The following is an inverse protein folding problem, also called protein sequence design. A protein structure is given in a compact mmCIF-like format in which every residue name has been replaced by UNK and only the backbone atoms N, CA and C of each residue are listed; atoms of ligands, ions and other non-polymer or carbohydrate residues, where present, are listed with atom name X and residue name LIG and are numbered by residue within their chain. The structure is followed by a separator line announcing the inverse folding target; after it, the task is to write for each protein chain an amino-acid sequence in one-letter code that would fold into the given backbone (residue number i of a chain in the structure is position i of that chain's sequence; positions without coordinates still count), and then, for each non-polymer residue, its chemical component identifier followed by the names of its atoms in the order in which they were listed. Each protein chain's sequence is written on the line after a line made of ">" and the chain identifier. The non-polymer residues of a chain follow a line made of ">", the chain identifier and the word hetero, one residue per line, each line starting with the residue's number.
data_IF_818894464325
#
_entry.id   IF_818894464325
#
_cell.length_a   1.000
_cell.length_b   1.000
_cell.length_c   1.000
_cell.angle_alpha   90.00
_cell.angle_beta   90.00
_cell.angle_gamma   90.00
#
_symmetry.space_group_name_H-M   'P 1'
#
loop_
_entity.id
_entity.type
_entity.pdbx_description
1 polymer ?
#
# COMPACT_ATOMS: atom_id res chain seq x y z
N UNK A 1 1.79 -26.81 15.17
CA UNK A 1 3.02 -26.11 14.35
C UNK A 1 2.20 -25.41 13.00
N UNK A 2 0.81 -25.45 12.87
CA UNK A 2 0.21 -24.72 11.61
C UNK A 2 -0.08 -23.47 12.36
N UNK A 3 -0.37 -23.12 13.75
CA UNK A 3 -1.01 -21.70 14.61
C UNK A 3 -0.22 -20.65 13.92
N UNK A 4 1.09 -20.92 14.27
CA UNK A 4 2.01 -19.03 13.49
C UNK A 4 1.72 -18.74 12.29
N UNK A 5 1.56 -19.48 11.31
CA UNK A 5 1.82 -19.50 9.58
C UNK A 5 0.43 -18.29 9.34
N UNK A 6 -0.51 -18.87 10.52
CA UNK A 6 -1.98 -18.35 9.66
C UNK A 6 -2.15 -16.86 10.37
N UNK A 7 -1.00 -17.09 11.71
CA UNK A 7 -1.13 -15.53 12.43
C UNK A 7 -0.32 -14.14 12.08
N UNK A 8 1.04 -14.81 11.24
CA UNK A 8 1.54 -14.21 10.36
C UNK A 8 0.98 -13.13 9.16
N UNK A 9 0.46 -13.85 8.51
CA UNK A 9 -0.60 -13.68 7.45
C UNK A 9 -1.75 -12.68 7.42
N UNK A 10 -2.70 -12.81 8.62
CA UNK A 10 -3.25 -11.91 9.49
C UNK A 10 -2.49 -10.64 10.04
N UNK A 11 -1.33 -10.40 10.44
CA UNK A 11 -1.17 -9.31 11.19
C UNK A 11 -0.65 -8.26 9.64
N UNK A 12 0.38 -8.98 8.73
CA UNK A 12 0.36 -7.86 7.40
C UNK A 12 -0.79 -8.34 7.05
N UNK A 13 -2.10 -7.83 6.83
CA UNK A 13 -3.15 -7.81 6.17
C UNK A 13 -3.95 -6.79 7.18
N UNK A 14 -3.49 -6.77 7.93
CA UNK A 14 -4.16 -5.69 9.32
C UNK A 14 -3.31 -4.29 9.38
N UNK A 15 -2.07 -4.43 8.69
CA UNK A 15 -1.33 -2.89 8.95
C UNK A 15 -0.42 -3.26 10.59
N UNK A 16 -0.14 -4.32 11.02
CA UNK A 16 0.00 -4.91 12.32
C UNK A 16 1.36 -5.50 12.14
N UNK A 17 2.93 -4.49 12.57
CA UNK A 17 4.32 -4.80 11.91
C UNK A 17 4.42 -5.66 13.15
N UNK A 18 3.75 -6.57 14.23
CA UNK A 18 3.94 -7.63 15.10
C UNK A 18 4.09 -8.93 14.53
N UNK A 19 5.76 -9.05 14.69
CA UNK A 19 5.86 -10.60 13.83
C UNK A 19 6.35 -12.31 15.12
N UNK A 20 5.77 -13.09 14.85
CA UNK A 20 5.89 -14.35 15.17
C UNK A 20 6.65 -15.60 14.96
N UNK A 21 7.23 -14.94 14.15
CA UNK A 21 9.01 -16.06 13.60
C UNK A 21 9.64 -14.91 12.80
N UNK A 22 10.23 -15.08 12.36
CA UNK A 22 11.78 -14.52 11.41
C UNK A 22 10.91 -14.12 9.78
N UNK A 23 10.77 -13.48 9.47
CA UNK A 23 10.03 -13.77 7.81
C UNK A 23 11.26 -13.88 6.85
N UNK A 24 12.44 -13.17 7.25
CA UNK A 24 13.50 -13.59 5.90
C UNK A 24 13.84 -14.94 5.82
N UNK A 25 13.26 -16.23 6.90
CA UNK A 25 13.67 -17.17 6.92
C UNK A 25 11.99 -18.35 6.24
N UNK A 26 11.25 -17.46 6.03
CA UNK A 26 10.03 -18.63 5.63
C UNK A 26 10.55 -18.79 3.98
N UNK A 27 9.53 -19.44 3.44
CA UNK A 27 9.68 -20.09 2.00
C UNK A 27 9.13 -19.13 1.17
N UNK A 28 9.82 -18.83 -0.23
CA UNK A 28 9.80 -17.81 -0.51
C UNK A 28 8.37 -17.49 -1.47
N UNK A 29 7.63 -18.51 -1.25
CA UNK A 29 5.78 -18.28 -1.73
C UNK A 29 5.56 -17.60 -0.55
N UNK A 30 5.56 -18.12 0.84
CA UNK A 30 5.49 -17.50 1.92
C UNK A 30 5.55 -15.78 1.85
N UNK A 31 6.94 -15.72 1.74
CA UNK A 31 7.47 -13.92 1.72
C UNK A 31 6.54 -13.39 0.35
N UNK A 32 6.40 -13.55 -0.55
CA UNK A 32 5.77 -13.42 -1.64
C UNK A 32 4.14 -12.88 -0.96
N UNK A 33 3.49 -13.91 -0.55
CA UNK A 33 2.08 -13.79 0.06
C UNK A 33 1.71 -12.31 1.04
N UNK A 34 2.71 -12.64 1.81
CA UNK A 34 3.13 -11.54 2.91
C UNK A 34 2.89 -10.13 2.58
N UNK A 35 3.99 -10.02 1.19
CA UNK A 35 4.26 -8.99 0.23
C UNK A 35 3.00 -8.27 -0.13
N UNK A 36 2.11 -9.55 -1.04
CA UNK A 36 0.66 -9.17 -1.97
C UNK A 36 0.05 -8.72 -0.92
N UNK A 37 -0.25 -9.73 0.26
CA UNK A 37 -1.19 -8.83 1.29
C UNK A 37 -1.33 -7.25 1.48
N UNK A 38 0.31 -6.86 2.12
CA UNK A 38 0.64 -5.88 2.47
C UNK A 38 0.28 -4.76 1.28
N UNK A 39 0.59 -5.04 -0.15
CA UNK A 39 0.25 -4.24 -1.39
C UNK A 39 -0.70 -4.27 -1.97
N UNK A 40 -1.88 -4.84 -1.28
CA UNK A 40 -3.29 -4.86 -1.43
C UNK A 40 -3.90 -3.65 -0.60
N UNK A 41 -3.64 -4.00 0.54
CA UNK A 41 -3.70 -3.11 1.86
C UNK A 41 -5.23 -2.06 1.79
N UNK A 42 -5.85 -3.19 1.40
CA UNK A 42 -7.87 -3.21 1.77
C UNK A 42 -8.23 -3.83 2.50
N UNK A 43 -7.94 -5.31 2.65
CA UNK A 43 -8.59 -6.68 3.27
C UNK A 43 -7.95 -6.33 4.88
N UNK A 44 -8.95 -6.42 5.57
CA UNK A 44 -9.19 -6.84 7.18
C UNK A 44 -8.29 -5.12 7.66
N UNK A 45 -7.78 -4.28 6.76
CA UNK A 45 -7.03 -3.19 7.02
C UNK A 45 -6.90 -2.28 8.49
N UNK A 46 -5.95 -2.10 8.60
CA UNK A 46 -5.96 -1.44 10.04
C UNK A 46 -6.91 -0.21 10.39
N UNK A 47 -7.18 0.03 11.65
CA UNK A 47 -8.12 1.04 12.31
C UNK A 47 -8.62 1.78 10.98
N UNK A 48 -9.52 1.74 10.36
CA UNK A 48 -10.29 2.83 9.54
C UNK A 48 -9.24 2.58 8.01
N UNK A 49 -8.52 2.61 8.02
CA UNK A 49 -7.68 3.03 6.62
C UNK A 49 -7.79 1.91 5.14
N UNK A 50 -7.86 0.43 5.78
CA UNK A 50 -8.30 -0.42 5.04
C UNK A 50 -9.51 -0.14 3.66
N UNK A 51 -10.18 0.11 5.09
CA UNK A 51 -11.81 0.42 4.53
C UNK A 51 -11.90 1.40 3.91
N UNK A 52 -11.28 2.82 3.78
CA UNK A 52 -11.35 3.87 3.16
C UNK A 52 -10.42 3.35 1.96
N UNK A 53 -9.68 2.98 1.89
CA UNK A 53 -9.01 2.12 0.83
C UNK A 53 -9.90 1.73 -0.65
N UNK A 54 -10.75 0.22 0.29
CA UNK A 54 -11.43 -0.13 -0.42
C UNK A 54 -12.68 0.67 -0.81
N UNK A 55 -13.07 1.29 -0.28
CA UNK A 55 -14.00 2.72 -0.71
C UNK A 55 -13.85 3.78 -2.37
N UNK A 56 -12.04 3.78 -2.01
CA UNK A 56 -11.37 4.08 -3.20
C UNK A 56 -11.29 3.55 -4.34
N UNK A 57 -10.99 2.47 -4.18
CA UNK A 57 -11.07 1.25 -4.81
C UNK A 57 -12.69 1.35 -5.75
N UNK A 58 -13.79 1.22 -5.31
CA UNK A 58 -15.09 1.05 -5.45
C UNK A 58 -15.61 2.15 -6.10
N UNK A 59 -14.74 3.25 -5.91
CA UNK A 59 -15.04 4.23 -6.57
C UNK A 59 -14.82 4.56 -7.90
N UNK A 60 -13.61 4.38 -8.07
CA UNK A 60 -12.73 4.42 -9.36
C UNK A 60 -13.48 2.89 -10.09
N UNK A 61 -13.90 2.22 -9.74
CA UNK A 61 -14.71 1.01 -10.48
C UNK A 61 -15.79 1.69 -10.94
N UNK A 62 -16.33 2.32 -10.19
CA UNK A 62 -17.72 2.55 -10.56
C UNK A 62 -17.60 3.76 -11.66
N UNK A 63 -16.66 4.52 -11.19
CA UNK A 63 -16.84 5.31 -12.30
C UNK A 63 -16.22 4.78 -13.74
N UNK A 64 -15.28 4.05 -13.90
CA UNK A 64 -14.71 3.21 -15.07
C UNK A 64 -16.13 1.89 -15.35
N UNK A 65 -16.94 1.23 -14.94
CA UNK A 65 -17.84 1.00 -15.12
C UNK A 65 -19.03 1.76 -15.69
N UNK A 66 -19.02 2.84 -15.00
CA UNK A 66 -20.34 3.99 -15.78
C UNK A 66 -19.76 4.35 -16.99
N UNK A 67 -18.98 4.52 -17.70
CA UNK A 67 -18.05 5.47 -18.57
C UNK A 67 -18.13 3.85 -19.83
N UNK A 68 -18.09 2.61 -19.40
CA UNK A 68 -18.07 1.75 -19.92
C UNK A 68 -19.22 1.48 -20.86
N UNK A 69 -20.36 1.70 -20.03
CA UNK A 69 -21.58 1.55 -20.18
C UNK A 69 -22.13 2.91 -20.60
N UNK A 70 -21.17 3.87 -20.91
CA UNK A 70 -22.18 5.17 -21.19
C UNK A 70 -22.95 6.16 -20.69
N UNK A 71 -23.14 5.84 -18.81
CA UNK A 71 -23.78 6.27 -18.14
C UNK A 71 -23.09 7.16 -17.01
N UNK A 72 -23.74 8.22 -16.53
CA UNK A 72 -22.97 9.15 -15.70
C UNK A 72 -22.78 7.87 -14.45
N UNK A 73 -21.20 7.89 -13.95
CA UNK A 73 -21.32 7.31 -12.48
C UNK A 73 -21.84 7.94 -11.50
N UNK A 74 -22.80 7.04 -10.68
CA UNK A 74 -23.54 7.74 -9.27
C UNK A 74 -22.77 6.56 -8.50
N UNK A 75 -22.23 7.32 -7.16
CA UNK A 75 -22.24 6.51 -5.83
C UNK A 75 -22.83 6.95 -4.66
N UNK A 76 -23.79 6.18 -4.46
CA UNK A 76 -24.45 6.83 -2.74
C UNK A 76 -25.72 7.62 -3.29
N UNK A 77 -25.93 7.71 -4.70
CA UNK A 77 -27.02 8.76 -5.04
C UNK A 77 -26.37 9.88 -5.35
N UNK A 78 -24.58 10.08 -5.35
CA UNK A 78 -24.08 11.19 -5.53
C UNK A 78 -23.67 10.94 -7.07
N UNK A 79 -23.44 12.34 -7.87
CA UNK A 79 -22.54 11.97 -9.57
C UNK A 79 -20.92 11.79 -9.02
N UNK A 80 -20.39 11.06 -9.54
CA UNK A 80 -18.87 11.02 -9.51
C UNK A 80 -18.50 11.52 -10.62
N UNK A 81 -17.53 12.82 -10.32
CA UNK A 81 -17.11 13.45 -11.21
C UNK A 81 -15.17 13.36 -11.35
N UNK A 82 -15.10 14.24 -12.46
CA UNK A 82 -13.41 13.79 -12.93
C UNK A 82 -12.52 14.77 -11.25
N UNK A 83 -13.10 15.56 -10.65
CA UNK A 83 -12.41 16.00 -9.33
C UNK A 83 -12.31 14.81 -8.18
N UNK A 84 -13.17 14.08 -7.96
CA UNK A 84 -12.86 12.76 -7.41
C UNK A 84 -12.12 11.97 -7.83
N UNK A 85 -12.80 11.38 -9.17
CA UNK A 85 -11.45 10.86 -9.94
C UNK A 85 -10.05 10.49 -9.92
N UNK A 86 -9.74 12.01 -9.94
CA UNK A 86 -8.25 12.53 -9.93
C UNK A 86 -7.61 12.43 -8.58
N UNK A 87 -8.33 12.55 -7.28
CA UNK A 87 -7.91 12.50 -6.16
C UNK A 87 -7.89 10.85 -5.45
N UNK A 88 -9.00 10.20 -6.04
CA UNK A 88 -8.86 8.84 -5.58
C UNK A 88 -7.66 7.95 -6.79
N UNK A 89 -7.32 8.67 -7.97
CA UNK A 89 -6.15 7.84 -8.97
C UNK A 89 -4.92 8.16 -7.83
N UNK A 90 -4.55 9.28 -7.41
CA UNK A 90 -3.39 9.96 -6.99
C UNK A 90 -3.29 9.09 -5.63
N UNK A 91 -4.13 8.76 -4.95
CA UNK A 91 -4.39 7.76 -3.54
C UNK A 91 -3.95 6.13 -4.08
N UNK A 92 -4.26 5.67 -5.11
CA UNK A 92 -4.31 4.29 -5.81
C UNK A 92 -3.11 4.04 -6.19
N UNK A 93 -2.93 5.01 -6.92
CA UNK A 93 -1.06 4.86 -7.39
C UNK A 93 0.15 5.75 -6.35
N UNK A 94 -0.27 6.24 -5.54
CA UNK A 94 0.85 6.79 -4.71
C UNK A 94 1.61 5.51 -3.87
N UNK A 95 0.61 4.14 -3.31
CA UNK A 95 1.12 3.33 -2.73
C UNK A 95 2.35 1.80 -3.74
N UNK A 96 1.77 2.47 -5.08
CA UNK A 96 2.86 0.90 -5.56
C UNK A 96 3.81 2.18 -6.24
N UNK A 97 3.80 3.55 -5.94
CA UNK A 97 4.68 4.37 -6.28
C UNK A 97 6.25 4.12 -5.41
N UNK A 98 5.88 4.71 -4.32
CA UNK A 98 6.69 4.86 -3.55
C UNK A 98 7.65 3.62 -3.01
N UNK A 99 6.80 2.45 -3.40
CA UNK A 99 7.30 0.69 -3.22
C UNK A 99 8.59 0.90 -3.99
N UNK A 100 7.98 1.23 -5.54
CA UNK A 100 8.59 0.83 -6.23
C UNK A 100 10.03 2.36 -6.95
N UNK A 101 9.90 3.33 -6.66
CA UNK A 101 10.60 3.96 -6.42
C UNK A 101 11.72 3.47 -5.25
N UNK A 102 11.06 3.57 -4.19
CA UNK A 102 12.18 3.63 -3.12
C UNK A 102 13.07 2.21 -2.94
N UNK A 103 12.53 1.13 -3.32
CA UNK A 103 13.10 -0.48 -4.02
C UNK A 103 14.01 -0.28 -5.01
N UNK A 104 13.68 0.97 -5.83
CA UNK A 104 15.25 1.38 -7.46
C UNK A 104 15.76 1.98 -6.77
N UNK A 105 15.61 3.01 -5.23
CA UNK A 105 16.31 3.50 -5.29
C UNK A 105 17.93 2.92 -4.65
N UNK A 106 17.69 1.80 -3.57
CA UNK A 106 17.94 1.38 -2.42
C UNK A 106 19.02 0.06 -3.51
N UNK A 107 18.47 -0.46 -4.80
CA UNK A 107 19.16 -1.22 -5.85
C UNK A 107 20.10 -0.39 -6.48
N UNK A 108 19.81 0.49 -6.63
CA UNK A 108 20.38 1.75 -7.43
C UNK A 108 21.99 1.71 -7.07
N UNK A 109 21.81 2.10 -5.59
CA UNK A 109 22.45 2.82 -4.17
C UNK A 109 23.91 1.43 -4.06
N UNK A 110 23.10 0.12 -3.65
CA UNK A 110 23.57 -1.11 -3.56
C UNK A 110 24.43 -1.39 -4.35
N UNK A 111 24.22 -1.12 -5.83
CA UNK A 111 25.18 -1.34 -6.77
C UNK A 111 26.14 -0.61 -7.66
N UNK A 112 26.00 0.87 -6.93
CA UNK A 112 26.57 2.02 -7.66
C UNK A 112 27.50 2.69 -6.75
N UNK A 113 27.12 2.81 -5.53
CA UNK A 113 27.63 3.06 -4.44
C UNK A 113 28.39 2.06 -3.15
N UNK A 114 28.80 0.63 -3.28
CA UNK A 114 29.26 -0.16 -2.71
C UNK A 114 29.82 0.28 -1.29
N UNK A 115 30.53 1.13 -1.68
CA UNK A 115 31.66 2.28 -0.28
C UNK A 115 30.40 2.83 0.84
N UNK A 116 29.36 3.46 0.28
CA UNK A 116 28.04 3.90 1.02
C UNK A 116 27.72 2.96 1.99
N UNK A 117 27.33 1.51 1.38
CA UNK A 117 26.52 0.45 1.54
C UNK A 117 27.29 -0.05 2.66
N UNK A 118 28.68 -0.32 2.92
CA UNK A 118 29.59 -0.81 3.38
C UNK A 118 29.81 0.00 4.72
N UNK A 119 30.02 1.46 4.78
CA UNK A 119 30.15 2.38 5.70
C UNK A 119 28.90 2.32 6.73
N UNK A 120 27.84 1.74 6.02
CA UNK A 120 26.63 1.63 6.85
C UNK A 120 26.59 0.56 7.46
N UNK A 121 27.34 -0.40 7.11
CA UNK A 121 27.54 -1.87 8.42
C UNK A 121 27.28 -2.67 7.06
N UNK A 122 27.08 -2.75 5.65
CA UNK A 122 26.33 -3.41 4.95
C UNK A 122 24.36 -3.96 5.01
N UNK A 123 23.98 -3.76 4.03
CA UNK A 123 22.35 -3.76 3.99
C UNK A 123 21.71 -5.12 4.21
N UNK A 124 22.26 -5.80 2.79
CA UNK A 124 21.69 -7.37 2.54
C UNK A 124 22.52 -8.39 3.58
N UNK A 125 21.66 -9.58 4.45
CA UNK A 125 21.90 -10.38 4.88
C UNK A 125 22.09 -11.53 3.62
N UNK A 126 21.04 -11.70 2.98
CA UNK A 126 21.24 -12.31 1.57
C UNK A 126 21.60 -11.86 0.21
N UNK A 127 22.53 -11.61 -0.12
CA UNK A 127 22.55 -11.08 -1.35
C UNK A 127 22.34 -12.01 -2.81
N UNK A 128 21.80 -11.19 -3.41
CA UNK A 128 21.30 -11.64 -5.14
C UNK A 128 19.83 -11.59 -5.43
N UNK A 129 19.22 -12.44 -5.40
CA UNK A 129 17.68 -12.54 -5.81
C UNK A 129 17.04 -12.39 -4.04
N UNK A 130 17.22 -12.71 -3.30
CA UNK A 130 16.53 -12.69 -1.65
C UNK A 130 16.56 -11.42 -1.53
N UNK A 131 18.03 -10.70 -1.90
CA UNK A 131 18.41 -9.23 -1.07
C UNK A 131 17.26 -8.83 -1.49
N UNK A 132 16.94 -8.77 -3.16
CA UNK A 132 15.73 -7.66 -3.45
C UNK A 132 14.99 -7.62 -2.55
N UNK A 133 14.35 -8.81 -2.69
CA UNK A 133 13.09 -9.29 -1.95
C UNK A 133 13.06 -8.28 -0.49
N UNK A 134 14.61 -8.11 0.14
CA UNK A 134 14.52 -7.83 1.65
C UNK A 134 14.41 -6.47 1.43
N UNK A 135 14.64 -5.38 0.31
CA UNK A 135 14.41 -4.21 0.17
C UNK A 135 13.08 -4.27 -0.24
N UNK A 136 12.71 -4.75 -0.85
CA UNK A 136 10.94 -4.82 -1.27
C UNK A 136 9.94 -5.03 -0.46
N UNK A 137 10.54 -5.46 0.39
CA UNK A 137 9.37 -6.00 1.55
C UNK A 137 9.46 -4.79 2.80
N UNK A 138 11.03 -4.10 2.88
CA UNK A 138 11.23 -3.13 3.61
C UNK A 138 10.32 -1.85 3.14
N UNK A 139 10.05 -1.32 2.11
CA UNK A 139 9.44 -0.37 1.60
C UNK A 139 8.09 -0.34 0.94
N UNK A 140 7.73 -1.56 1.21
CA UNK A 140 6.21 -2.17 1.28
C UNK A 140 5.75 -2.33 2.37
N UNK A 141 6.15 -2.62 3.36
CA UNK A 141 5.88 -2.68 4.81
C UNK A 141 5.66 -0.90 5.31
N UNK A 142 6.60 -0.51 4.92
CA UNK A 142 6.51 1.27 5.48
C UNK A 142 5.60 2.00 4.43
N UNK A 143 5.38 1.47 3.22
CA UNK A 143 3.85 1.77 2.76
C UNK A 143 2.71 1.35 2.83
N UNK A 144 2.87 0.38 3.60
CA UNK A 144 1.48 -0.50 4.60
C UNK A 144 1.29 0.06 5.69
N UNK A 145 2.46 0.58 6.24
CA UNK A 145 2.62 1.33 7.21
C UNK A 145 2.53 -0.36 8.29
N UNK A 146 2.93 -0.94 8.07
CA UNK A 146 2.74 -2.14 8.94
C UNK A 146 4.16 -2.23 9.75
N UNK A 147 5.27 -1.91 9.57
CA UNK A 147 6.91 -1.62 10.51
C UNK A 147 7.79 -3.16 10.49
N UNK A 148 7.04 -4.12 9.90
CA UNK A 148 7.98 -5.39 10.00
C UNK A 148 8.73 -5.54 8.68
N UNK A 149 10.13 -5.93 8.98
CA UNK A 149 10.94 -6.17 7.63
C UNK A 149 10.89 -7.63 7.59
N UNK A 150 11.85 -8.00 6.90
CA UNK A 150 12.94 -9.08 6.65
C UNK A 150 13.98 -9.20 7.97
N UNK A 151 14.13 -9.69 8.63
CA UNK A 151 15.10 -9.41 9.35
C UNK A 151 16.29 -9.52 9.35
N UNK A 152 16.98 -10.10 7.79
CA UNK A 152 18.22 -10.31 7.07
C UNK A 152 18.58 -8.61 6.57
N UNK A 153 17.57 -7.65 7.04
CA UNK A 153 17.90 -6.29 6.07
C UNK A 153 19.02 -5.95 7.79
N UNK A 154 19.77 -4.82 7.06
CA UNK A 154 20.59 -3.91 8.11
C UNK A 154 19.43 -2.56 7.80
N UNK A 155 18.50 -2.62 8.66
CA UNK A 155 17.77 -1.62 8.39
C UNK A 155 18.07 -0.29 9.39
N UNK A 156 18.81 -0.46 10.25
CA UNK A 156 19.22 0.32 11.39
C UNK A 156 20.26 1.83 11.09
N UNK A 157 19.91 1.87 9.99
CA UNK A 157 20.90 2.91 8.91
C UNK A 157 20.45 4.78 8.52
N UNK A 158 21.35 4.86 8.47
CA UNK A 158 20.73 6.37 8.11
C UNK A 158 19.88 6.84 7.10
N UNK A 159 20.41 5.81 5.60
CA UNK A 159 19.44 5.85 4.40
C UNK A 159 18.02 4.84 4.61
N UNK A 160 17.89 4.15 5.20
CA UNK A 160 16.72 3.12 5.32
C UNK A 160 16.08 4.10 6.84
N UNK A 161 16.64 4.64 7.83
CA UNK A 161 15.60 5.13 8.99
C UNK A 161 15.23 6.25 7.94
N UNK A 162 15.68 7.57 6.90
CA UNK A 162 15.47 8.85 6.67
C UNK A 162 14.17 8.14 5.27
N UNK A 163 14.62 6.84 4.52
CA UNK A 163 13.18 7.01 3.60
C UNK A 163 12.36 6.32 3.93
N UNK A 164 12.37 5.31 4.50
CA UNK A 164 11.47 4.48 5.37
C UNK A 164 10.58 5.39 5.91
N UNK A 165 11.00 6.53 6.89
CA UNK A 165 10.35 7.78 7.20
C UNK A 165 9.41 8.21 6.42
N UNK A 166 9.96 8.95 5.32
CA UNK A 166 9.58 10.07 4.50
C UNK A 166 8.54 8.81 3.57
N UNK A 167 8.26 7.62 3.32
CA UNK A 167 7.72 6.86 2.87
C UNK A 167 6.42 6.67 3.76
N UNK A 168 6.60 6.56 4.91
CA UNK A 168 5.77 6.10 5.74
C UNK A 168 4.81 6.95 6.08
N UNK A 169 5.41 8.77 6.54
CA UNK A 169 4.67 10.28 6.24
C UNK A 169 3.59 10.08 5.32
N UNK A 170 4.25 9.96 3.84
CA UNK A 170 3.75 9.82 2.57
C UNK A 170 2.72 8.98 2.27
N UNK A 171 2.51 7.84 2.62
CA UNK A 171 1.88 6.73 2.52
C UNK A 171 0.44 6.69 3.72
N UNK A 172 0.68 7.58 5.21
CA UNK A 172 -0.15 7.65 5.99
C UNK A 172 -1.18 9.27 5.26
N UNK A 173 -0.65 9.94 5.60
CA UNK A 173 -0.88 11.26 5.70
C UNK A 173 -1.90 11.58 4.16
N UNK A 174 -1.43 11.23 2.73
CA UNK A 174 -1.37 11.82 1.53
C UNK A 174 -2.98 10.59 1.49
N UNK A 175 -3.28 9.30 1.55
CA UNK A 175 -4.62 8.91 1.77
C UNK A 175 -5.74 9.25 2.47
N UNK A 176 -5.13 9.59 3.56
CA UNK A 176 -6.25 9.80 4.91
C UNK A 176 -6.94 11.13 4.51
N UNK A 177 -5.98 12.04 3.98
CA UNK A 177 -6.31 13.91 3.74
C UNK A 177 -7.06 13.80 2.26
N UNK A 178 -6.85 12.50 1.15
CA UNK A 178 -7.47 12.59 -0.15
C UNK A 178 -9.15 11.72 0.00
N UNK A 179 -8.86 10.46 0.89
CA UNK A 179 -9.87 10.06 0.76
C UNK A 179 -11.20 11.00 2.00
N UNK A 180 -10.57 11.48 2.62
CA UNK A 180 -11.39 12.82 3.21
C UNK A 180 -11.94 13.71 2.31
N UNK A 181 -11.45 14.27 1.55
CA UNK A 181 -11.23 14.97 0.72
C UNK A 181 -12.25 14.44 -0.73
N UNK A 182 -12.51 13.50 -0.69
CA UNK A 182 -13.61 12.99 -1.23
C UNK A 182 -14.78 12.92 -1.48
N UNK A 183 -15.26 12.46 0.04
CA UNK A 183 -16.00 12.43 1.03
C UNK A 183 -16.94 13.94 1.04
N UNK A 184 -15.61 14.89 1.57
CA UNK A 184 -16.10 16.39 1.17
C UNK A 184 -16.69 16.80 0.17
N UNK A 185 -16.23 16.25 -1.02
CA UNK A 185 -16.83 16.87 -2.36
C UNK A 185 -17.94 16.30 -2.60
N UNK A 186 -18.27 14.33 -2.22
CA UNK A 186 -19.23 14.18 -2.62
C UNK A 186 -20.53 14.97 -2.04
N UNK A 187 -20.44 15.01 -0.42
CA UNK A 187 -21.40 15.65 0.51
C UNK A 187 -21.48 17.04 -0.01
N UNK A 188 -21.11 17.82 -0.70
CA UNK A 188 -21.48 18.87 -1.33
C UNK A 188 -22.54 18.83 -2.06
N UNK A 189 -22.50 17.69 -2.79
CA UNK A 189 -23.28 17.55 -4.12
C UNK A 189 -24.71 17.26 -3.72
N UNK A 190 -25.36 18.07 -4.83
CA UNK A 190 -27.13 17.46 -4.56
C UNK A 190 -26.85 16.17 -4.58
N UNK A 191 -28.48 15.77 -3.78
CA UNK A 191 -28.86 14.33 -4.01
C UNK A 191 -29.62 13.99 -5.04
N UNK A 192 -29.01 12.62 -5.39
CA UNK A 192 -29.70 12.54 -7.06
C UNK A 192 -30.98 11.48 -6.20
N UNK A 193 -32.34 11.66 -6.41
CA UNK A 193 -32.51 10.15 -6.22
C UNK A 193 -32.28 9.28 -7.24
N UNK A 194 -32.28 7.98 -6.52
CA UNK A 194 -32.05 6.75 -7.21
C UNK A 194 -32.94 6.45 -8.22
N UNK A 195 -32.58 6.63 -9.38
CA UNK A 195 -33.87 6.18 -10.24
C UNK A 195 -33.35 4.59 -9.83
N UNK A 196 -34.21 3.94 -9.52
CA UNK A 196 -35.01 2.60 -9.92
C UNK A 196 -35.66 2.16 -11.15
N UNK A 197 -34.48 2.10 -12.17
CA UNK A 197 -35.21 1.50 -13.68
C UNK A 197 -36.25 0.77 -13.14
N UNK A 198 -37.51 0.86 -12.90
CA UNK A 198 -38.84 0.24 -13.35
C UNK A 198 -38.72 0.66 -15.07
N UNK A 199 -37.98 -1.00 -15.22
CA UNK A 199 -38.87 -1.38 -16.83
C UNK A 199 -40.09 -0.97 -16.97
N UNK A 200 -40.23 -0.62 -17.78
CA UNK A 200 -41.60 -0.19 -18.56
C UNK A 200 -41.19 -1.44 -19.79
#
# INVERSE_FOLDING_TARGET
>A
PSRGLGDVYKRQVTSNGSVNGMHDSTMPLSGMIEMLNMQINTWFGGVGVGWMNYFTFIIIAVFISGLMVGRTPEFMCHKVEAKEMKIASIVALLHPFVILVGTALAAYLYVHAPAFVESEGGWLNNPGFHGLGEMLYEFTSCAANNGSGFEGLGDNTWFWNVSCGVVLILSRFVPIIGQVAIAGLLAQKKYIPCLLYTSD
#
